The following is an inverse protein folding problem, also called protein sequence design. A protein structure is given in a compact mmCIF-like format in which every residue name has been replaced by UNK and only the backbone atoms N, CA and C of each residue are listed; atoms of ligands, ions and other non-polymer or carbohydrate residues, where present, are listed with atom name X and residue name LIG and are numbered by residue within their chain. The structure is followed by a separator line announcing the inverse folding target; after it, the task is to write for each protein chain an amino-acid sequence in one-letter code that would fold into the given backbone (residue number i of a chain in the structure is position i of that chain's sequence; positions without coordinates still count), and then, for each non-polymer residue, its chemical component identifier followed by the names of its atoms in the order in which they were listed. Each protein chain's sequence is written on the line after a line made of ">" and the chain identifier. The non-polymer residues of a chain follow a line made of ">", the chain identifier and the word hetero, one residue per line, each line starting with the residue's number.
data_IF_010624350969
#
_entry.id   IF_010624350969
#
_cell.length_a   1.000
_cell.length_b   1.000
_cell.length_c   1.000
_cell.angle_alpha   90.00
_cell.angle_beta   90.00
_cell.angle_gamma   90.00
#
_symmetry.space_group_name_H-M   'P 1'
#
loop_
_entity.id
_entity.type
_entity.pdbx_description
1 polymer ?
#
# COMPACT_ATOMS: atom_id res chain seq x y z
N UNK A 1 -27.01 -59.34 5.30
CA UNK A 1 -28.06 -59.25 4.23
C UNK A 1 -26.90 -57.20 3.67
N UNK A 2 -25.95 -57.55 2.64
CA UNK A 2 -26.78 -57.35 1.09
C UNK A 2 -27.45 -55.97 1.12
N UNK A 3 -27.44 -54.93 0.68
CA UNK A 3 -26.12 -54.75 -0.57
C UNK A 3 -26.65 -53.32 -1.10
N UNK A 4 -25.07 -52.55 -1.93
CA UNK A 4 -24.77 -52.19 -2.77
C UNK A 4 -25.27 -51.67 -4.08
N UNK A 5 -25.10 -50.69 -4.86
CA UNK A 5 -25.46 -50.16 -5.86
C UNK A 5 -25.48 -48.11 -6.39
N UNK A 6 -24.78 -47.54 -6.50
CA UNK A 6 -23.76 -47.61 -8.32
C UNK A 6 -24.51 -47.73 -8.98
N UNK A 7 -23.91 -46.62 -9.41
CA UNK A 7 -24.42 -46.11 -11.07
C UNK A 7 -23.29 -44.78 -11.72
N UNK A 8 -22.59 -45.27 -12.05
CA UNK A 8 -21.47 -44.25 -12.84
C UNK A 8 -22.11 -43.96 -13.91
N UNK A 9 -22.29 -42.88 -14.90
CA UNK A 9 -23.00 -42.23 -15.89
C UNK A 9 -21.71 -41.75 -17.11
N UNK A 10 -21.16 -42.09 -17.90
CA UNK A 10 -19.91 -41.97 -18.97
C UNK A 10 -20.70 -40.58 -20.17
N UNK A 11 -19.91 -39.79 -20.64
CA UNK A 11 -20.19 -39.23 -21.89
C UNK A 11 -19.05 -39.52 -23.13
N UNK A 12 -18.80 -39.84 -24.08
CA UNK A 12 -18.40 -39.95 -24.85
C UNK A 12 -19.09 -40.37 -26.90
N UNK A 13 -18.48 -39.69 -27.44
CA UNK A 13 -17.60 -38.32 -27.86
C UNK A 13 -17.76 -37.79 -29.57
N UNK A 14 -17.38 -37.03 -29.87
CA UNK A 14 -17.76 -35.38 -31.21
C UNK A 14 -18.46 -36.25 -32.45
N UNK A 15 -18.71 -35.85 -33.45
CA UNK A 15 -18.56 -36.12 -34.88
C UNK A 15 -18.12 -35.29 -35.61
N UNK A 16 -17.06 -35.55 -36.01
CA UNK A 16 -16.36 -34.46 -37.63
C UNK A 16 -17.10 -34.84 -38.84
N UNK A 17 -16.95 -33.60 -39.45
CA UNK A 17 -17.70 -33.73 -40.88
C UNK A 17 -17.14 -32.77 -41.74
N UNK A 18 -15.93 -33.55 -42.26
CA UNK A 18 -14.87 -32.45 -43.26
C UNK A 18 -15.34 -31.95 -44.52
N UNK A 19 -14.88 -31.24 -44.94
CA UNK A 19 -14.09 -30.34 -46.31
C UNK A 19 -15.31 -30.17 -47.23
N UNK A 20 -15.19 -29.42 -48.21
CA UNK A 20 -14.19 -29.00 -49.01
C UNK A 20 -13.94 -27.84 -49.30
N UNK A 21 -13.19 -27.01 -49.70
CA UNK A 21 -12.71 -25.99 -50.87
C UNK A 21 -12.82 -26.20 -52.40
N UNK A 22 -13.34 -25.05 -52.94
CA UNK A 22 -12.02 -24.57 -53.88
C UNK A 22 -12.00 -22.91 -54.34
N UNK A 23 -10.52 -22.54 -54.59
CA UNK A 23 -9.85 -21.67 -55.17
C UNK A 23 -10.66 -20.88 -56.02
N UNK A 24 -10.00 -19.36 -56.67
CA UNK A 24 -9.85 -18.58 -57.39
C UNK A 24 -11.12 -17.81 -58.23
N UNK A 25 -11.33 -16.81 -58.47
CA UNK A 25 -12.04 -15.68 -59.27
C UNK A 25 -11.35 -14.66 -59.06
N UNK A 26 -10.75 -13.77 -59.80
CA UNK A 26 -10.68 -12.29 -59.69
C UNK A 26 -11.50 -12.01 -61.11
N UNK A 27 -11.83 -10.90 -61.33
CA UNK A 27 -11.38 -9.80 -61.96
C UNK A 27 -12.10 -8.27 -61.63
N UNK A 28 -11.43 -7.85 -60.95
CA UNK A 28 -11.18 -6.04 -62.07
C UNK A 28 -11.51 -4.74 -61.38
N UNK A 29 -11.17 -3.44 -61.50
CA UNK A 29 -10.97 -2.50 -60.55
C UNK A 29 -12.66 -1.44 -61.54
N UNK A 30 -13.55 -0.93 -60.43
CA UNK A 30 -13.90 0.16 -61.02
C UNK A 30 -13.76 1.54 -59.98
N UNK A 31 -13.21 2.68 -60.76
CA UNK A 31 -13.36 3.50 -61.07
C UNK A 31 -14.30 4.24 -60.59
N UNK A 32 -14.32 5.27 -59.20
CA UNK A 32 -15.55 6.03 -59.12
C UNK A 32 -14.69 6.69 -57.63
N UNK A 33 -13.78 7.37 -57.57
CA UNK A 33 -13.40 8.26 -56.53
C UNK A 33 -14.41 9.33 -56.59
N UNK A 34 -14.04 10.26 -55.38
CA UNK A 34 -13.99 11.79 -55.32
C UNK A 34 -15.84 12.18 -55.10
N UNK A 35 -15.95 11.99 -53.93
CA UNK A 35 -16.64 13.53 -53.21
C UNK A 35 -17.41 13.24 -51.83
N UNK A 36 -16.39 12.92 -51.48
CA UNK A 36 -16.89 12.09 -49.91
C UNK A 36 -16.09 13.03 -48.77
N UNK A 37 -15.00 13.10 -49.08
CA UNK A 37 -13.76 12.71 -47.78
C UNK A 37 -13.28 13.98 -47.14
N UNK A 38 -14.29 15.15 -47.61
CA UNK A 38 -13.76 16.72 -46.78
C UNK A 38 -14.21 17.31 -45.75
N UNK A 39 -15.06 16.51 -44.54
CA UNK A 39 -15.66 16.80 -43.31
C UNK A 39 -14.94 15.74 -42.41
N UNK A 40 -14.39 14.62 -42.28
CA UNK A 40 -14.24 13.86 -40.69
C UNK A 40 -12.79 13.72 -40.71
N UNK A 41 -11.70 15.23 -40.73
CA UNK A 41 -10.65 15.60 -40.42
C UNK A 41 -11.08 16.56 -39.03
N UNK A 42 -10.51 16.46 -38.42
CA UNK A 42 -11.41 17.68 -37.00
C UNK A 42 -12.33 17.32 -36.19
N UNK A 43 -12.44 16.37 -35.63
CA UNK A 43 -12.15 16.55 -33.88
C UNK A 43 -11.36 15.11 -33.35
N UNK A 44 -10.33 14.87 -33.60
CA UNK A 44 -9.53 13.45 -32.48
C UNK A 44 -9.16 14.78 -31.27
N UNK A 45 -9.88 14.48 -30.76
CA UNK A 45 -9.45 15.01 -29.24
C UNK A 45 -8.41 14.74 -28.50
N UNK A 46 -6.96 14.80 -28.70
CA UNK A 46 -5.99 14.61 -27.33
C UNK A 46 -6.66 14.79 -26.35
N UNK A 47 -7.05 13.49 -25.26
CA UNK A 47 -7.31 13.04 -24.44
C UNK A 47 -5.51 13.06 -23.75
N UNK A 48 -5.00 14.10 -23.77
CA UNK A 48 -3.64 14.32 -23.37
C UNK A 48 -3.90 12.89 -21.89
N UNK A 49 -3.26 11.86 -22.38
CA UNK A 49 -2.90 10.81 -21.50
C UNK A 49 -2.09 11.48 -20.21
N UNK A 50 -2.81 11.44 -19.10
CA UNK A 50 -2.53 11.33 -17.57
C UNK A 50 -1.19 11.05 -17.67
N UNK A 51 -0.52 11.91 -17.60
CA UNK A 51 0.84 11.85 -16.79
C UNK A 51 1.24 10.36 -15.59
N UNK A 52 2.06 9.10 -15.84
CA UNK A 52 1.93 8.50 -14.97
C UNK A 52 2.30 9.17 -13.31
N UNK A 53 2.18 8.30 -11.94
CA UNK A 53 2.79 8.89 -10.75
C UNK A 53 4.60 9.05 -11.43
N UNK A 54 5.17 8.23 -12.11
CA UNK A 54 6.73 7.91 -12.14
C UNK A 54 7.13 9.01 -13.35
N UNK A 55 6.51 9.64 -14.18
CA UNK A 55 6.35 10.47 -14.71
C UNK A 55 6.00 12.31 -14.09
N UNK A 56 5.30 12.23 -13.52
CA UNK A 56 5.31 13.04 -12.82
C UNK A 56 5.84 13.74 -11.70
N UNK A 57 6.96 12.22 -10.95
CA UNK A 57 8.17 12.88 -9.96
C UNK A 57 9.61 13.14 -11.47
N UNK A 58 9.24 13.02 -12.61
CA UNK A 58 10.17 13.37 -13.03
C UNK A 58 11.10 12.61 -14.15
N UNK A 59 10.66 11.47 -13.74
CA UNK A 59 11.46 10.12 -14.17
C UNK A 59 10.73 9.54 -15.81
N UNK A 60 11.56 8.94 -16.36
CA UNK A 60 11.25 7.93 -17.56
C UNK A 60 9.94 7.02 -16.97
N UNK A 61 8.73 7.24 -18.26
CA UNK A 61 7.79 5.71 -18.09
C UNK A 61 8.59 4.52 -17.27
N UNK A 62 9.28 4.15 -17.62
CA UNK A 62 10.17 2.65 -17.44
C UNK A 62 10.87 2.82 -16.09
N UNK A 63 10.98 4.11 -15.42
CA UNK A 63 11.79 4.07 -14.43
C UNK A 63 11.17 2.87 -13.04
N UNK A 64 11.91 2.29 -12.29
CA UNK A 64 11.40 1.89 -11.15
C UNK A 64 11.59 1.99 -10.22
N UNK A 65 10.84 2.70 -9.33
CA UNK A 65 11.31 3.64 -8.04
C UNK A 65 10.76 3.03 -7.12
N UNK A 66 11.55 3.02 -5.85
CA UNK A 66 11.06 2.07 -4.77
C UNK A 66 11.11 3.32 -3.31
N UNK A 67 10.38 2.82 -2.89
CA UNK A 67 10.21 3.29 -1.69
C UNK A 67 10.18 1.86 -0.25
N UNK A 68 10.92 2.06 0.63
CA UNK A 68 11.05 0.99 1.26
C UNK A 68 10.52 1.50 2.78
N UNK A 69 9.39 1.22 3.89
CA UNK A 69 8.77 1.70 4.81
C UNK A 69 8.74 0.79 5.66
N UNK A 70 9.79 1.48 6.64
CA UNK A 70 10.31 0.79 8.05
C UNK A 70 8.38 1.09 9.43
N UNK A 71 7.50 -0.05 9.27
CA UNK A 71 6.14 0.22 9.69
C UNK A 71 6.32 -0.24 11.40
N UNK A 72 5.31 -0.13 12.36
CA UNK A 72 5.61 -0.12 13.34
C UNK A 72 6.36 0.93 14.00
N UNK A 73 6.62 1.98 13.33
CA UNK A 73 7.42 2.57 14.43
C UNK A 73 6.28 3.38 15.82
N UNK A 74 7.04 3.45 16.68
CA UNK A 74 6.38 3.88 18.30
C UNK A 74 5.89 2.39 18.44
N UNK A 75 5.61 1.23 18.18
CA UNK A 75 4.94 0.14 18.70
C UNK A 75 5.71 -0.23 20.12
N UNK A 76 6.51 -0.79 19.57
CA UNK A 76 7.55 -1.37 20.62
C UNK A 76 8.99 -0.54 20.69
N UNK A 77 9.78 -0.83 21.76
CA UNK A 77 11.07 -0.32 21.93
C UNK A 77 12.09 -1.31 20.43
N UNK A 78 11.92 -2.24 20.46
CA UNK A 78 12.51 -3.04 19.57
C UNK A 78 11.92 -2.92 18.03
N UNK A 79 10.97 -2.14 18.02
CA UNK A 79 10.41 -1.73 16.47
C UNK A 79 11.16 -0.07 16.01
N UNK A 80 10.92 0.58 17.43
CA UNK A 80 12.17 1.84 17.42
C UNK A 80 13.39 2.18 16.73
N UNK A 81 14.25 1.21 17.05
CA UNK A 81 15.58 0.57 16.91
C UNK A 81 15.80 0.33 15.49
N UNK A 82 14.65 -1.31 15.67
CA UNK A 82 14.77 -1.64 14.12
C UNK A 82 14.64 -0.80 12.95
N UNK A 83 13.79 0.13 13.06
CA UNK A 83 13.23 1.20 12.02
C UNK A 83 14.50 2.39 11.68
N UNK A 84 14.73 2.69 12.87
CA UNK A 84 15.93 3.78 13.04
C UNK A 84 17.35 3.32 12.25
N UNK A 85 17.27 2.10 12.46
CA UNK A 85 19.20 1.45 12.28
C UNK A 85 18.46 1.18 10.69
N UNK A 86 17.46 0.66 10.32
CA UNK A 86 17.26 0.62 8.76
C UNK A 86 17.30 1.64 8.02
N UNK A 87 16.82 2.47 8.36
CA UNK A 87 16.35 4.28 8.31
C UNK A 87 18.28 4.70 7.94
N UNK A 88 19.15 4.85 9.18
CA UNK A 88 20.45 5.35 9.08
C UNK A 88 21.74 4.26 8.50
N UNK A 89 21.07 3.22 8.23
CA UNK A 89 22.06 2.15 7.46
C UNK A 89 21.50 2.92 6.19
N UNK A 90 20.51 3.77 5.85
CA UNK A 90 20.28 4.47 4.08
C UNK A 90 19.67 3.02 3.34
N UNK A 91 18.93 2.46 4.27
CA UNK A 91 18.63 1.24 2.88
C UNK A 91 17.07 1.48 3.08
N UNK A 92 16.46 1.65 4.18
CA UNK A 92 15.18 2.37 4.73
C UNK A 92 15.02 3.79 3.63
N UNK A 93 13.61 3.89 3.28
CA UNK A 93 13.84 5.39 2.94
C UNK A 93 12.19 5.77 3.52
N UNK A 94 11.60 5.50 4.34
CA UNK A 94 10.18 6.20 4.95
C UNK A 94 10.09 5.00 6.24
N UNK A 95 9.35 5.39 7.30
CA UNK A 95 8.99 4.88 8.42
C UNK A 95 7.28 5.37 8.34
N UNK A 96 6.33 4.60 8.84
CA UNK A 96 5.44 4.65 9.38
C UNK A 96 5.18 4.90 11.24
N UNK A 97 4.75 6.30 11.80
CA UNK A 97 5.14 6.30 13.14
C UNK A 97 3.23 5.60 13.49
N UNK A 98 3.00 4.90 14.77
CA UNK A 98 1.86 4.41 15.54
C UNK A 98 1.78 5.38 16.56
N UNK A 99 0.91 6.49 16.41
CA UNK A 99 1.04 7.36 17.95
C UNK A 99 0.00 6.93 18.80
N UNK A 100 -0.94 5.84 18.84
CA UNK A 100 -0.80 5.71 19.98
C UNK A 100 -0.58 4.44 21.04
N UNK A 101 0.51 3.91 20.27
CA UNK A 101 1.65 3.47 21.06
C UNK A 101 2.12 3.72 22.18
N UNK A 102 2.25 2.60 22.60
CA UNK A 102 3.14 2.64 23.74
C UNK A 102 4.69 3.78 23.84
N UNK A 103 5.33 2.90 22.74
CA UNK A 103 6.50 3.56 22.24
C UNK A 103 6.90 4.92 21.68
N UNK A 104 5.48 5.27 21.40
CA UNK A 104 5.16 6.35 20.18
C UNK A 104 6.70 7.77 20.52
N UNK A 105 6.15 7.86 21.60
CA UNK A 105 7.10 8.91 22.35
C UNK A 105 8.80 9.02 22.03
N UNK A 106 8.83 7.57 22.54
CA UNK A 106 10.36 8.06 22.23
C UNK A 106 10.63 7.60 21.08
N UNK A 107 9.81 7.30 19.87
CA UNK A 107 10.53 7.39 18.44
C UNK A 107 10.62 8.89 18.31
N UNK A 108 8.92 9.74 18.84
CA UNK A 108 9.57 11.14 18.31
C UNK A 108 10.90 12.00 19.18
N UNK A 109 11.26 11.52 20.36
CA UNK A 109 13.01 11.81 20.71
C UNK A 109 13.85 11.28 20.09
N UNK A 110 13.97 10.28 19.47
CA UNK A 110 15.01 10.14 18.47
C UNK A 110 14.71 10.51 17.26
N UNK A 111 13.95 11.29 16.96
CA UNK A 111 13.55 11.59 15.24
C UNK A 111 14.41 12.82 15.02
N UNK A 112 15.16 12.68 13.60
CA UNK A 112 16.13 13.33 13.21
C UNK A 112 16.24 14.32 11.99
N UNK A 113 14.95 13.93 11.52
CA UNK A 113 14.62 14.67 10.38
C UNK A 113 14.22 13.61 9.07
N UNK A 114 14.50 12.48 9.32
CA UNK A 114 13.88 11.24 8.63
C UNK A 114 12.45 10.92 8.02
N UNK A 115 12.41 10.24 6.97
CA UNK A 115 11.08 10.54 5.89
C UNK A 115 10.01 9.83 6.61
N UNK A 116 8.67 10.42 7.95
CA UNK A 116 8.11 9.80 8.72
C UNK A 116 6.61 10.48 7.96
N UNK A 117 5.75 8.79 8.10
CA UNK A 117 4.38 8.85 7.90
C UNK A 117 3.60 8.71 9.21
N UNK A 118 2.31 8.79 8.74
CA UNK A 118 1.47 8.73 10.29
C UNK A 118 0.42 7.12 9.75
N UNK A 119 1.15 5.98 10.56
CA UNK A 119 -0.30 5.16 9.96
C UNK A 119 -1.30 4.47 11.25
N UNK A 120 -2.28 5.40 10.97
CA UNK A 120 -3.55 5.90 11.68
C UNK A 120 -3.86 4.51 12.27
N UNK A 121 -3.59 4.61 13.64
CA UNK A 121 -3.72 3.04 14.06
C UNK A 121 -5.21 3.13 15.14
N UNK A 122 -6.15 2.29 14.43
CA UNK A 122 -7.53 2.01 15.35
C UNK A 122 -7.57 0.73 15.56
N UNK A 123 -6.42 -0.14 16.38
CA UNK A 123 -6.58 -1.54 15.88
C UNK A 123 -5.08 -2.00 17.22
N UNK A 124 -5.58 -2.90 18.18
CA UNK A 124 -4.27 -3.12 18.74
C UNK A 124 -4.33 -5.04 18.52
N UNK A 125 -3.60 -5.53 17.54
CA UNK A 125 -3.94 -6.57 17.19
C UNK A 125 -3.27 -8.18 18.38
N UNK A 126 -2.60 -7.62 19.31
CA UNK A 126 -2.15 -8.09 20.02
C UNK A 126 -2.58 -8.94 21.33
N UNK A 127 -2.98 -9.87 21.88
CA UNK A 127 -3.60 -10.55 22.50
C UNK A 127 -3.26 -9.63 24.44
N UNK A 128 -1.69 -9.46 24.50
CA UNK A 128 -1.11 -9.61 26.00
C UNK A 128 -0.29 -8.14 25.46
N UNK A 129 -0.57 -7.35 24.44
CA UNK A 129 0.40 -6.05 24.43
C UNK A 129 -0.55 -5.16 23.82
N UNK A 130 -0.94 -4.15 24.53
CA UNK A 130 -2.41 -3.71 23.87
C UNK A 130 -2.40 -1.42 24.20
N UNK A 131 -3.17 -0.97 23.29
CA UNK A 131 -2.68 0.46 23.08
C UNK A 131 -4.18 0.81 22.84
N UNK A 132 -5.01 2.17 23.30
CA UNK A 132 -6.07 1.90 22.90
C UNK A 132 -6.04 3.85 22.31
N UNK A 133 -7.76 4.47 21.85
CA UNK A 133 -7.32 5.49 21.78
C UNK A 133 -6.99 6.78 22.54
N UNK A 134 -6.36 8.19 21.70
CA UNK A 134 -5.93 9.26 22.14
C UNK A 134 -6.76 10.21 22.73
N UNK A 135 -8.02 9.90 22.34
CA UNK A 135 -9.15 10.80 22.67
C UNK A 135 -10.45 10.21 23.04
N UNK A 136 -11.01 10.75 23.47
CA UNK A 136 -12.67 10.30 24.14
C UNK A 136 -13.09 9.10 23.21
N UNK A 137 -13.04 8.07 22.98
CA UNK A 137 -13.92 7.60 21.90
C UNK A 137 -14.37 6.34 22.58
N UNK A 138 -15.04 5.96 23.06
CA UNK A 138 -15.79 5.01 23.73
C UNK A 138 -16.49 3.60 22.33
N UNK A 139 -16.69 3.99 21.29
CA UNK A 139 -16.97 3.14 20.40
C UNK A 139 -15.37 2.66 19.48
N UNK A 140 -14.60 3.10 20.04
CA UNK A 140 -13.44 2.69 19.47
C UNK A 140 -12.70 1.40 20.58
N UNK A 141 -13.37 1.02 21.20
CA UNK A 141 -12.76 -0.10 22.28
C UNK A 141 -13.68 -1.55 22.12
N UNK A 142 -13.01 -2.62 22.48
CA UNK A 142 -13.24 -3.90 22.23
C UNK A 142 -13.52 -4.48 23.55
N UNK A 143 -13.85 -3.58 24.92
CA UNK A 143 -13.80 -4.45 25.83
C UNK A 143 -12.35 -4.63 27.08
N UNK A 144 -11.39 -4.77 26.03
CA UNK A 144 -10.54 -5.62 26.58
C UNK A 144 -8.90 -4.29 26.89
N UNK A 145 -9.73 -3.51 27.12
CA UNK A 145 -8.79 -2.28 27.62
C UNK A 145 -8.18 -1.67 26.58
N UNK A 146 -8.24 -1.77 25.60
CA UNK A 146 -7.48 -1.02 23.67
C UNK A 146 -8.68 -1.09 22.44
N UNK A 147 -7.70 -0.63 21.72
CA UNK A 147 -8.48 -0.77 20.23
C UNK A 147 -8.94 -1.91 20.01
N UNK A 148 -9.64 -2.29 19.19
CA UNK A 148 -10.38 -3.66 18.37
C UNK A 148 -8.76 -4.30 18.12
N UNK A 149 -9.11 -5.88 18.13
CA UNK A 149 -8.24 -6.98 17.57
C UNK A 149 -7.47 -6.84 16.18
N UNK A 150 -9.52 -6.86 15.49
CA UNK A 150 -9.22 -6.93 13.91
C UNK A 150 -9.94 -5.96 13.26
N UNK A 151 -10.17 -5.96 12.27
CA UNK A 151 -10.71 -4.50 11.64
C UNK A 151 -12.16 -5.53 11.48
N UNK A 152 -12.71 -6.12 11.46
CA UNK A 152 -14.02 -6.37 11.43
C UNK A 152 -14.84 -6.00 12.32
N UNK A 153 -13.81 -6.07 13.77
CA UNK A 153 -14.75 -5.91 15.07
C UNK A 153 -14.61 -4.41 15.05
N UNK A 154 -13.55 -3.95 14.74
CA UNK A 154 -13.84 -2.27 14.53
C UNK A 154 -15.05 -2.07 13.71
N UNK A 155 -15.21 -2.70 12.41
CA UNK A 155 -16.42 -2.01 11.78
C UNK A 155 -17.86 -2.50 12.22
N UNK A 156 -17.42 -3.49 13.12
CA UNK A 156 -19.21 -3.90 13.33
C UNK A 156 -19.89 -3.21 14.48
N UNK A 157 -18.80 -1.95 15.12
CA UNK A 157 -18.81 -1.09 16.06
C UNK A 157 -18.46 0.49 16.09
N UNK A 158 -17.86 0.54 15.55
CA UNK A 158 -17.19 1.89 15.37
C UNK A 158 -17.63 3.10 14.78
N UNK A 159 -18.06 4.14 15.56
CA UNK A 159 -18.66 5.43 15.10
C UNK A 159 -17.70 6.06 14.24
N UNK A 160 -18.26 6.91 13.13
CA UNK A 160 -17.34 7.48 12.02
C UNK A 160 -16.84 8.49 12.44
N UNK A 161 -17.76 9.02 13.16
CA UNK A 161 -17.42 10.71 13.75
C UNK A 161 -15.90 10.53 14.74
N UNK A 162 -16.05 9.53 15.67
CA UNK A 162 -15.01 9.23 16.70
C UNK A 162 -13.52 9.00 15.81
N UNK A 163 -13.57 8.09 15.11
CA UNK A 163 -13.00 7.61 14.02
C UNK A 163 -11.84 8.61 13.12
N UNK A 164 -13.06 9.98 13.08
CA UNK A 164 -12.46 10.88 12.14
C UNK A 164 -11.75 12.14 13.22
N UNK A 165 -12.45 12.23 14.78
CA UNK A 165 -11.50 12.95 15.84
C UNK A 165 -10.49 12.03 16.15
N UNK A 166 -10.31 10.81 16.47
CA UNK A 166 -9.17 10.35 16.87
C UNK A 166 -7.75 9.78 16.09
N UNK A 167 -8.22 9.49 14.52
CA UNK A 167 -7.32 10.05 13.57
C UNK A 167 -7.06 11.41 13.14
N UNK A 168 -7.46 12.11 13.12
CA UNK A 168 -7.09 13.63 13.06
C UNK A 168 -6.13 13.69 14.13
N UNK A 169 -6.67 13.21 15.61
CA UNK A 169 -5.90 13.73 16.89
C UNK A 169 -4.35 13.00 17.04
N UNK A 170 -4.31 11.64 15.78
CA UNK A 170 -3.41 11.11 15.87
C UNK A 170 -2.11 11.81 14.98
N UNK A 171 -2.61 12.87 14.03
CA UNK A 171 -2.00 13.41 12.81
C UNK A 171 -1.30 14.55 13.66
N UNK A 172 -2.19 14.98 14.38
CA UNK A 172 -1.67 16.37 15.09
C UNK A 172 -1.08 16.37 16.08
N UNK A 173 -0.93 15.27 16.73
CA UNK A 173 0.01 14.76 18.05
C UNK A 173 1.77 14.35 16.99
N UNK A 174 1.43 13.78 15.84
CA UNK A 174 3.17 13.19 15.53
C UNK A 174 3.16 14.65 15.05
N UNK A 175 2.73 15.78 14.59
CA UNK A 175 3.30 17.15 14.30
C UNK A 175 3.84 17.93 15.26
N UNK A 176 2.41 18.04 16.52
CA UNK A 176 3.30 18.84 17.79
C UNK A 176 4.26 18.05 18.09
N UNK A 177 4.78 16.79 18.12
CA UNK A 177 5.91 16.20 18.40
C UNK A 177 7.08 16.67 17.41
N UNK A 178 6.96 17.19 16.45
CA UNK A 178 8.10 17.65 15.58
C UNK A 178 8.26 16.78 14.31
N UNK A 179 7.50 16.13 14.38
CA UNK A 179 7.54 14.94 12.92
C UNK A 179 6.89 16.05 11.63
N UNK A 180 7.81 16.38 10.66
CA UNK A 180 7.48 16.52 9.09
C UNK A 180 6.60 15.37 8.51
N UNK A 181 5.50 15.57 8.69
CA UNK A 181 4.58 14.26 8.89
C UNK A 181 4.44 13.80 6.98
N UNK A 182 4.68 12.92 6.35
CA UNK A 182 4.69 12.83 4.83
C UNK A 182 4.10 12.23 4.09
N UNK A 183 3.13 11.49 4.37
CA UNK A 183 2.33 10.47 4.42
C UNK A 183 1.19 9.90 5.15
N UNK A 184 0.37 9.30 5.05
CA UNK A 184 -0.99 8.25 5.75
C UNK A 184 -0.69 7.06 5.21
N UNK A 185 -0.81 6.07 6.57
CA UNK A 185 -0.65 4.79 6.47
C UNK A 185 -1.87 3.85 7.17
N UNK A 186 -2.31 3.10 7.44
CA UNK A 186 -3.44 2.56 8.40
C UNK A 186 -3.34 1.30 8.27
N UNK A 187 -3.35 1.08 9.91
CA UNK A 187 -2.97 -0.78 10.36
C UNK A 187 -4.09 -1.24 10.42
N UNK A 188 -3.71 -2.53 9.61
CA UNK A 188 -4.73 -3.42 9.18
C UNK A 188 -5.25 -3.46 8.04
N UNK A 189 -5.10 -2.32 6.92
CA UNK A 189 -5.74 -1.75 6.15
C UNK A 189 -7.22 -1.23 6.69
N UNK A 190 -7.05 -1.05 8.13
CA UNK A 190 -8.92 -1.21 8.50
C UNK A 190 -9.70 0.05 7.90
N UNK A 191 -8.96 1.02 7.31
CA UNK A 191 -9.38 2.25 6.93
C UNK A 191 -9.46 2.81 5.10
N UNK A 192 -8.87 1.33 4.88
CA UNK A 192 -8.80 0.94 3.09
C UNK A 192 -9.83 0.10 3.11
N UNK A 193 -10.31 -0.52 3.64
CA UNK A 193 -11.14 -1.84 3.21
C UNK A 193 -12.88 -1.31 2.78
N UNK A 194 -13.10 -0.29 3.41
CA UNK A 194 -14.69 0.03 3.96
C UNK A 194 -15.09 1.13 3.58
N UNK A 195 -16.37 1.76 2.49
CA UNK A 195 -16.19 3.22 1.90
C UNK A 195 -16.14 3.54 2.62
N UNK A 196 -17.47 3.82 3.81
CA UNK A 196 -17.32 4.72 5.07
C UNK A 196 -16.13 5.14 6.09
N UNK A 197 -15.17 4.40 5.97
CA UNK A 197 -13.97 4.65 6.85
C UNK A 197 -12.92 5.17 5.94
N UNK A 198 -13.26 4.61 4.35
CA UNK A 198 -11.97 5.38 3.55
C UNK A 198 -12.38 6.38 3.56
N UNK A 199 -14.01 7.22 3.15
CA UNK A 199 -14.07 8.51 3.43
C UNK A 199 -13.30 9.61 4.77
N UNK A 200 -13.25 9.04 5.88
CA UNK A 200 -12.35 9.60 6.76
C UNK A 200 -11.15 9.50 6.12
N UNK A 201 -10.28 8.67 5.59
CA UNK A 201 -8.93 8.74 5.16
C UNK A 201 -9.06 9.67 4.53
N UNK A 202 -9.42 9.31 3.06
CA UNK A 202 -9.12 10.18 2.09
C UNK A 202 -9.53 12.20 2.63
N UNK A 203 -10.49 12.16 3.46
CA UNK A 203 -11.14 13.42 3.78
C UNK A 203 -9.12 13.90 4.69
N UNK A 204 -9.18 13.22 5.70
CA UNK A 204 -7.66 13.73 6.46
C UNK A 204 -6.53 13.55 5.52
N UNK A 205 -6.28 12.67 4.61
CA UNK A 205 -5.50 12.90 3.06
C UNK A 205 -5.70 14.83 2.74
N UNK A 206 -6.82 14.98 2.44
CA UNK A 206 -7.11 16.10 0.99
C UNK A 206 -6.49 17.10 2.30
N UNK A 207 -6.67 17.05 3.27
CA UNK A 207 -6.68 18.00 4.57
C UNK A 207 -5.77 18.92 4.68
N UNK A 208 -4.81 17.13 5.23
CA UNK A 208 -3.70 17.58 5.35
C UNK A 208 -2.47 17.48 4.28
N UNK A 209 -3.12 17.67 2.92
CA UNK A 209 -2.59 17.36 1.59
C UNK A 209 -1.41 16.44 1.87
N UNK A 210 -1.85 14.97 2.53
CA UNK A 210 -1.11 14.01 2.86
C UNK A 210 -0.78 13.19 1.41
N UNK A 211 -0.12 11.85 0.73
CA UNK A 211 -0.17 11.28 -0.47
C UNK A 211 -0.66 9.79 0.75
N UNK A 212 -1.23 8.84 0.01
CA UNK A 212 -2.15 8.12 1.01
C UNK A 212 -1.27 6.60 0.33
N UNK A 213 -0.83 5.91 1.24
CA UNK A 213 -0.64 4.21 1.09
C UNK A 213 -1.98 3.37 0.73
N UNK A 214 -2.03 3.25 -0.65
CA UNK A 214 -3.31 2.66 -0.77
C UNK A 214 -2.87 0.89 -1.98
N UNK A 215 -3.76 0.16 -1.16
CA UNK A 215 -3.49 -1.35 -1.86
C UNK A 215 -3.35 -0.88 -3.50
N UNK A 216 -2.60 -2.08 -4.15
CA UNK A 216 -2.72 -2.14 -5.66
C UNK A 216 -4.35 -2.06 -6.55
N UNK A 217 -4.52 -1.64 -7.46
CA UNK A 217 -5.86 -1.04 -8.43
C UNK A 217 -6.23 -2.64 -8.54
N UNK A 218 -5.48 -3.52 -8.87
CA UNK A 218 -6.01 -5.13 -8.85
C UNK A 218 -6.76 -5.88 -7.70
N UNK A 219 -6.97 -5.13 -6.33
CA UNK A 219 -7.83 -5.31 -5.19
C UNK A 219 -8.75 -4.70 -5.16
N UNK A 220 -8.99 -3.86 -6.01
CA UNK A 220 -10.96 -3.26 -5.91
C UNK A 220 -12.02 -3.86 -6.03
N UNK A 221 -11.82 -4.94 -6.80
CA UNK A 221 -12.91 -6.32 -7.14
C UNK A 221 -13.24 -6.63 -5.36
N UNK A 222 -11.97 -6.95 -4.50
CA UNK A 222 -12.13 -7.57 -3.55
C UNK A 222 -12.51 -6.60 -1.99
N UNK A 223 -12.66 -5.44 -2.26
CA UNK A 223 -12.80 -4.48 -1.69
C UNK A 223 -14.92 -4.12 -1.85
N UNK A 224 -14.71 -4.07 -3.46
CA UNK A 224 -16.04 -3.79 -3.81
C UNK A 224 -16.42 -2.49 -4.27
N UNK A 225 -15.02 -1.34 -4.15
CA UNK A 225 -15.46 0.11 -4.83
C UNK A 225 -13.94 0.58 -4.91
N UNK A 226 -14.08 1.71 -5.92
CA UNK A 226 -12.83 1.93 -6.96
C UNK A 226 -11.65 3.35 -5.62
N UNK A 227 -11.35 2.55 -4.79
CA UNK A 227 -10.57 3.71 -4.15
C UNK A 227 -9.57 4.63 -4.96
N UNK A 228 -8.96 3.89 -5.92
CA UNK A 228 -7.60 4.72 -6.62
C UNK A 228 -8.13 5.48 -6.94
N UNK A 229 -9.57 5.42 -8.11
CA UNK A 229 -9.98 6.13 -8.75
C UNK A 229 -10.52 7.41 -7.84
N UNK A 230 -10.83 7.06 -6.55
CA UNK A 230 -11.59 8.76 -5.69
C UNK A 230 -10.80 8.96 -4.81
N UNK A 231 -9.14 8.42 -4.75
CA UNK A 231 -7.82 9.35 -4.71
C UNK A 231 -7.61 10.61 -5.28
N UNK A 232 -7.46 9.85 -6.76
CA UNK A 232 -7.02 10.48 -7.77
C UNK A 232 -8.04 11.58 -8.12
N UNK A 233 -9.53 11.77 -8.03
CA UNK A 233 -9.96 12.41 -8.10
C UNK A 233 -10.04 13.83 -7.06
N UNK A 234 -9.43 13.48 -6.00
CA UNK A 234 -9.27 14.56 -5.06
C UNK A 234 -7.97 15.03 -5.15
N UNK A 235 -7.12 14.46 -5.85
CA UNK A 235 -5.39 15.10 -6.28
C UNK A 235 -4.85 14.32 -5.35
N UNK A 236 -5.38 12.93 -4.68
CA UNK A 236 -4.58 12.21 -3.51
C UNK A 236 -3.41 11.17 -4.31
N UNK A 237 -2.37 11.28 -3.79
CA UNK A 237 -1.32 10.21 -4.71
C UNK A 237 -1.04 8.95 -3.64
N UNK A 238 -0.44 7.93 -4.20
CA UNK A 238 -0.40 6.82 -3.34
C UNK A 238 0.32 5.96 -4.47
N UNK A 239 1.64 5.51 -4.26
CA UNK A 239 2.32 4.19 -5.26
C UNK A 239 1.50 3.56 -5.70
N UNK A 240 1.88 3.16 -6.96
CA UNK A 240 1.74 2.34 -7.68
C UNK A 240 1.25 1.07 -7.07
N UNK A 241 1.66 0.42 -6.52
CA UNK A 241 2.08 -1.10 -5.88
C UNK A 241 2.32 -0.89 -4.39
N UNK A 242 1.78 -1.89 -3.75
CA UNK A 242 2.13 -2.00 -2.05
C UNK A 242 2.55 -3.68 -1.97
N UNK A 243 3.72 -4.07 -1.56
CA UNK A 243 4.05 -5.47 -1.10
C UNK A 243 4.60 -5.41 0.13
N UNK A 244 4.18 -6.39 0.79
CA UNK A 244 4.33 -7.00 2.49
C UNK A 244 4.72 -8.11 2.39
N UNK A 245 6.09 -8.16 2.32
CA UNK A 245 6.84 -9.60 2.10
C UNK A 245 7.02 -9.64 4.10
N UNK A 246 6.32 -11.34 4.17
CA UNK A 246 6.37 -11.44 5.25
C UNK A 246 7.54 -11.87 6.07
N UNK A 247 8.32 -12.60 5.20
CA UNK A 247 9.99 -13.08 5.53
C UNK A 247 10.81 -12.63 4.85
N UNK A 248 11.94 -12.71 5.07
CA UNK A 248 13.08 -12.30 4.54
C UNK A 248 13.04 -12.69 3.53
N UNK A 249 13.04 -13.93 2.69
CA UNK A 249 13.30 -14.41 1.73
C UNK A 249 12.48 -14.05 0.55
N UNK A 250 11.18 -13.50 1.05
CA UNK A 250 9.85 -12.92 0.06
C UNK A 250 10.53 -11.45 -0.03
N UNK A 251 10.95 -11.14 1.09
CA UNK A 251 11.43 -9.81 0.73
C UNK A 251 12.75 -9.28 -0.24
N UNK A 252 13.74 -10.41 -0.40
CA UNK A 252 14.78 -10.49 -1.18
C UNK A 252 14.27 -10.52 -2.61
N UNK A 253 13.37 -11.30 -2.76
CA UNK A 253 12.14 -11.74 -4.05
C UNK A 253 11.67 -10.56 -4.39
N UNK A 254 10.98 -9.93 -3.67
CA UNK A 254 10.22 -8.57 -4.06
C UNK A 254 11.23 -7.61 -4.47
N UNK A 255 12.39 -7.74 -3.77
CA UNK A 255 13.65 -6.66 -4.11
C UNK A 255 13.98 -7.09 -5.74
N UNK A 256 13.93 -8.12 -5.95
CA UNK A 256 14.56 -8.69 -7.27
C UNK A 256 13.37 -8.24 -8.98
N UNK A 257 11.91 -8.21 -8.23
CA UNK A 257 11.06 -8.50 -9.25
C UNK A 257 10.51 -7.06 -9.13
N UNK A 258 10.54 -5.84 -8.53
CA UNK A 258 10.52 -4.34 -8.67
C UNK A 258 9.77 -4.14 -10.21
N UNK A 259 9.05 -3.98 -10.27
CA UNK A 259 8.16 -3.33 -11.81
C UNK A 259 8.13 -2.00 -12.40
N UNK A 260 8.18 -1.68 -12.89
CA UNK A 260 8.06 -0.34 -13.49
C UNK A 260 6.93 0.56 -12.88
N UNK A 261 7.43 1.81 -12.63
CA UNK A 261 6.16 2.86 -11.47
C UNK A 261 6.95 2.64 -10.42
N UNK A 262 6.55 3.13 -9.51
CA UNK A 262 6.38 3.41 -7.72
C UNK A 262 6.09 2.43 -7.11
N UNK A 263 6.76 1.49 -6.56
CA UNK A 263 6.66 0.55 -5.67
C UNK A 263 7.11 0.97 -3.78
N UNK A 264 6.09 0.89 -3.05
CA UNK A 264 6.32 0.96 -1.68
C UNK A 264 6.26 -0.79 -1.16
N UNK A 265 7.49 -0.90 -0.70
CA UNK A 265 7.25 -2.23 -0.05
C UNK A 265 7.74 -2.20 1.77
N UNK A 266 6.89 -2.66 2.15
CA UNK A 266 6.18 -2.44 3.43
C UNK A 266 7.03 -3.40 4.35
N UNK A 267 8.09 -3.25 5.11
CA UNK A 267 8.97 -4.32 6.17
C UNK A 267 8.65 -3.84 7.59
N UNK A 268 8.96 -4.72 8.63
CA UNK A 268 8.70 -4.81 9.78
C UNK A 268 10.18 -4.93 11.05
N UNK A 269 11.41 -4.30 10.90
CA UNK A 269 12.45 -4.83 11.47
C UNK A 269 12.18 -4.47 12.77
N UNK A 270 12.44 -5.04 13.39
CA UNK A 270 12.95 -4.74 15.10
C UNK A 270 13.68 -5.61 15.39
N UNK A 271 14.52 -5.51 16.46
CA UNK A 271 15.55 -6.30 17.35
C UNK A 271 15.24 -7.27 17.82
N UNK A 272 15.58 -8.45 18.48
CA UNK A 272 15.06 -9.10 19.06
C UNK A 272 15.49 -8.69 20.30
N UNK A 273 14.14 -8.65 21.55
CA UNK A 273 14.34 -8.84 22.69
C UNK A 273 13.07 -9.36 23.66
N UNK A 274 13.64 -9.69 24.78
CA UNK A 274 12.32 -10.72 25.63
C UNK A 274 10.93 -10.07 25.50
N UNK A 275 10.93 -8.60 25.58
CA UNK A 275 9.89 -8.01 25.72
C UNK A 275 9.02 -8.66 24.02
N UNK A 276 9.66 -8.39 22.91
CA UNK A 276 9.44 -8.67 21.67
C UNK A 276 8.87 -9.98 21.37
N UNK A 277 9.63 -10.77 21.80
CA UNK A 277 8.99 -12.78 22.04
C UNK A 277 7.94 -12.78 22.97
N UNK A 278 7.73 -11.96 23.84
CA UNK A 278 6.59 -12.24 24.79
C UNK A 278 5.16 -11.31 24.08
N UNK A 279 5.46 -10.39 23.53
CA UNK A 279 4.18 -9.27 22.93
C UNK A 279 3.98 -9.91 21.20
N UNK A 280 4.79 -10.47 20.98
CA UNK A 280 4.00 -10.95 19.19
C UNK A 280 4.85 -12.26 19.11
N UNK A 281 4.21 -13.01 18.56
CA UNK A 281 4.48 -14.45 17.66
C UNK A 281 5.26 -15.09 16.81
N UNK A 282 4.97 -13.77 16.21
CA UNK A 282 5.99 -13.68 14.84
C UNK A 282 6.94 -12.62 14.68
N UNK A 283 7.67 -12.39 16.12
CA UNK A 283 8.57 -11.72 16.25
C UNK A 283 10.55 -12.24 15.76
N UNK A 284 10.33 -13.30 15.28
CA UNK A 284 11.66 -14.06 14.08
C UNK A 284 11.42 -13.58 13.03
N UNK A 285 10.46 -13.08 12.27
CA UNK A 285 10.20 -12.77 11.27
C UNK A 285 10.53 -11.12 11.03
N UNK A 286 10.25 -10.18 11.89
CA UNK A 286 11.02 -8.86 12.25
C UNK A 286 12.44 -9.01 12.96
N UNK A 287 12.92 -9.68 13.23
CA UNK A 287 14.25 -10.06 13.49
C UNK A 287 14.98 -10.12 12.28
N UNK A 288 14.74 -11.53 11.59
CA UNK A 288 15.40 -11.76 10.21
C UNK A 288 15.30 -10.99 9.48
N UNK A 289 14.28 -9.98 9.04
CA UNK A 289 13.92 -8.53 8.61
C UNK A 289 14.92 -7.77 8.97
N UNK A 290 14.91 -7.01 10.06
CA UNK A 290 16.18 -6.39 10.38
C UNK A 290 17.53 -6.69 10.23
N UNK A 291 18.39 -8.06 10.34
CA UNK A 291 19.11 -8.42 10.42
C UNK A 291 19.45 -8.70 9.05
N UNK A 292 18.73 -8.74 7.82
CA UNK A 292 18.82 -8.35 6.46
C UNK A 292 18.78 -7.08 5.67
N UNK A 293 17.87 -6.33 6.55
CA UNK A 293 18.11 -4.74 6.00
C UNK A 293 19.15 -3.86 6.27
N UNK A 294 20.05 -4.56 7.37
CA UNK A 294 21.16 -3.73 8.05
C UNK A 294 22.50 -4.77 7.61
N UNK A 295 22.47 -5.52 7.28
CA UNK A 295 23.49 -6.24 6.71
C UNK A 295 23.95 -5.29 4.84
N UNK A 296 25.18 -4.58 5.39
CA UNK A 296 25.60 -3.89 4.67
C UNK A 296 26.54 -4.50 3.22
N UNK A 297 26.43 -6.09 3.38
CA UNK A 297 27.61 -6.43 2.57
C UNK A 297 25.97 -7.20 1.36
N UNK A 298 24.68 -7.38 1.93
CA UNK A 298 23.53 -8.08 0.50
C UNK A 298 22.93 -7.18 0.44
N UNK A 299 22.09 -6.27 0.81
CA UNK A 299 21.07 -5.24 0.61
C UNK A 299 21.24 -3.89 -0.44
N UNK A 300 22.74 -3.62 0.19
CA UNK A 300 22.88 -2.32 -1.02
C UNK A 300 23.21 -3.02 -2.60
N UNK A 301 24.08 -3.88 -2.31
CA UNK A 301 24.65 -4.72 -3.60
C UNK A 301 23.14 -5.73 -4.77
N UNK A 302 22.12 -5.92 -3.55
CA UNK A 302 21.01 -6.24 -4.54
C UNK A 302 20.36 -4.98 -5.12
N UNK A 303 20.24 -4.05 -4.35
CA UNK A 303 19.53 -2.89 -4.83
C UNK A 303 20.41 -2.04 -6.04
N UNK A 304 21.69 -2.29 -6.26
CA UNK A 304 22.40 -1.68 -7.29
C UNK A 304 22.17 -2.11 -8.45
N UNK A 305 22.20 -3.95 -8.50
CA UNK A 305 22.20 -4.75 -9.15
C UNK A 305 20.92 -4.96 -9.90
N UNK A 306 19.71 -4.18 -9.18
CA UNK A 306 18.36 -3.86 -9.47
C UNK A 306 18.37 -3.30 -10.70
N UNK A 307 19.21 -2.07 -10.21
CA UNK A 307 18.75 -0.74 -10.95
C UNK A 307 17.76 0.19 -10.44
N UNK A 308 17.17 0.48 -9.58
CA UNK A 308 16.12 0.65 -8.45
C UNK A 308 16.53 1.70 -8.15
N UNK A 309 15.32 3.34 -8.50
CA UNK A 309 15.96 4.26 -8.48
C UNK A 309 15.13 4.49 -6.67
N UNK A 310 15.61 4.66 -5.16
CA UNK A 310 15.10 4.50 -3.90
C UNK A 310 14.69 6.31 -3.72
N UNK A 311 13.40 6.33 -3.28
CA UNK A 311 12.26 7.38 -2.93
C UNK A 311 12.38 7.43 -1.55
N UNK A 312 11.80 8.85 -0.94
CA UNK A 312 11.08 8.48 0.42
C UNK A 312 9.57 9.35 -0.05
N UNK A 313 8.77 9.25 0.59
CA UNK A 313 7.35 9.77 0.55
C UNK A 313 7.51 11.33 0.34
N UNK A 314 7.91 11.46 0.94
CA UNK A 314 8.25 13.32 0.56
C UNK A 314 8.39 13.65 -0.61
N UNK A 315 8.71 12.58 -1.56
CA UNK A 315 8.71 12.98 -3.11
C UNK A 315 7.39 13.00 -3.44
N UNK A 316 6.45 11.89 -3.26
CA UNK A 316 5.02 11.94 -3.59
C UNK A 316 4.42 13.38 -2.78
N UNK A 317 4.70 13.33 -1.84
CA UNK A 317 4.25 15.26 -0.91
C UNK A 317 4.72 16.45 -1.86
N UNK A 318 5.75 16.23 -2.47
CA UNK A 318 5.84 17.59 -2.77
C UNK A 318 5.71 17.41 -4.45
N UNK A 319 4.88 16.71 -4.94
CA UNK A 319 4.18 16.25 -6.47
C UNK A 319 3.39 16.44 -6.17
N UNK A 320 2.39 16.17 -4.98
CA UNK A 320 0.97 16.36 -4.98
C UNK A 320 0.79 18.30 -4.57
N UNK A 321 1.54 18.44 -3.34
CA UNK A 321 1.51 19.86 -3.59
C UNK A 321 1.86 21.01 -4.58
N UNK A 322 3.09 20.76 -5.23
CA UNK A 322 3.13 21.46 -6.56
C UNK A 322 1.92 20.86 -7.62
N UNK A 323 1.05 20.00 -7.85
CA UNK A 323 -0.01 20.05 -8.41
C UNK A 323 -1.20 20.91 -8.17
N UNK A 324 -1.11 21.49 -7.30
CA UNK A 324 -2.27 22.42 -6.54
C UNK A 324 -1.97 23.66 -6.57
N UNK A 325 -0.92 24.19 -6.54
CA UNK A 325 -0.25 25.58 -6.70
C UNK A 325 -0.46 25.94 -8.07
#
# INVERSE_FOLDING_TARGET
>A
MKGAGGAEATPVPPSEGRRIAPVLGRPRPDSRASARTGWLRRVAGRVAAVATLVERLGYTADARLLIITCENLGCAHATNVGAYDVLRAGVGTSASLMVPCPWAREAAAAYRGEDVGVNLTLNAPFERYRWGPITLAPSLLDGDGGFPRTANDLWDHADTDEVRRECRAQIERAILWGFDVNHLGTQLDALNARPEFFDVYLELATEFELPLRLQSGDSEPAYGFPFRRRAAEHGVLSPDRVLRPRTAEVLEQALAEIEPGVTELVVNPAIETPELRAAYPGWNDWASQHELLVDAASIPKLLERTGVTRIGYRALRDAQTASRA
#
